data_IF_068039943904
#
_entry.id   IF_068039943904
#
_cell.length_a   1.000
_cell.length_b   1.000
_cell.length_c   1.000
_cell.angle_alpha   90.00
_cell.angle_beta   90.00
_cell.angle_gamma   90.00
#
_symmetry.space_group_name_H-M   'P 1'
#
loop_
_entity.id
_entity.type
_entity.pdbx_description
1 polymer ?
#
# COMPACT_ATOMS: atom_id res chain seq x y z
N UNK A 1 -25.70 -6.53 -13.28
CA UNK A 1 -26.06 -5.11 -12.64
C UNK A 1 -25.27 -4.38 -12.65
N UNK A 2 -25.61 -2.73 -12.41
CA UNK A 2 -24.34 -1.96 -12.08
C UNK A 2 -24.87 -1.42 -10.56
N UNK A 3 -23.40 -1.26 -9.62
CA UNK A 3 -24.06 -1.34 -8.18
C UNK A 3 -22.87 0.03 -8.04
N UNK A 4 -21.50 -0.16 -8.40
CA UNK A 4 -20.88 0.88 -8.20
C UNK A 4 -20.74 1.95 -9.65
N UNK A 5 -22.03 2.80 -9.50
CA UNK A 5 -21.71 3.92 -10.64
C UNK A 5 -21.52 5.23 -10.25
N UNK A 6 -20.67 6.10 -11.22
CA UNK A 6 -20.55 7.49 -10.81
C UNK A 6 -21.61 7.88 -9.55
N UNK A 7 -23.22 7.80 -9.88
CA UNK A 7 -23.95 8.17 -9.33
C UNK A 7 -24.14 8.02 -7.91
N UNK A 8 -24.09 6.74 -7.84
CA UNK A 8 -23.97 6.15 -6.08
C UNK A 8 -22.55 6.38 -5.34
N UNK A 9 -21.64 6.92 -6.26
CA UNK A 9 -20.26 7.10 -5.21
C UNK A 9 -20.56 8.59 -5.56
N UNK A 10 -21.34 9.51 -5.75
CA UNK A 10 -21.36 11.03 -5.31
C UNK A 10 -22.07 10.88 -4.63
N UNK A 11 -23.61 10.14 -4.15
CA UNK A 11 -24.41 9.95 -3.11
C UNK A 11 -23.41 9.40 -1.83
N UNK A 12 -23.11 8.34 -2.20
CA UNK A 12 -22.20 7.76 -0.89
C UNK A 12 -20.71 8.87 -0.25
N UNK A 13 -20.31 10.20 -1.52
CA UNK A 13 -19.53 11.01 -0.70
C UNK A 13 -20.39 11.66 -0.34
N UNK A 14 -21.64 12.32 -0.97
CA UNK A 14 -22.61 13.21 -0.17
C UNK A 14 -23.02 13.09 1.24
N UNK A 15 -23.11 11.97 1.72
CA UNK A 15 -23.99 11.09 2.63
C UNK A 15 -22.74 11.47 3.82
N UNK A 16 -21.49 11.40 3.11
CA UNK A 16 -20.23 11.68 4.13
C UNK A 16 -19.66 13.55 4.32
N UNK A 17 -20.09 13.84 3.47
CA UNK A 17 -19.69 15.35 3.51
C UNK A 17 -19.88 15.98 4.47
N UNK A 18 -20.96 15.93 5.95
CA UNK A 18 -21.14 17.10 6.67
C UNK A 18 -20.81 16.30 7.80
N UNK A 19 -19.89 15.95 8.52
CA UNK A 19 -18.91 15.47 9.57
C UNK A 19 -18.91 16.66 10.52
N UNK A 20 -19.92 15.53 11.94
CA UNK A 20 -19.47 16.85 12.93
C UNK A 20 -19.93 15.94 14.21
N UNK A 21 -19.49 15.56 15.84
CA UNK A 21 -19.19 15.09 16.83
C UNK A 21 -21.00 14.83 17.06
N UNK A 22 -20.91 13.49 17.13
CA UNK A 22 -22.77 12.83 17.18
C UNK A 22 -24.04 13.26 18.81
N UNK A 23 -22.79 13.48 19.36
CA UNK A 23 -22.97 13.65 21.03
C UNK A 23 -22.20 14.49 21.87
N UNK A 24 -23.18 14.78 22.36
CA UNK A 24 -22.33 15.59 23.82
C UNK A 24 -20.56 15.37 24.38
N UNK A 25 -21.14 14.52 24.49
CA UNK A 25 -19.45 13.75 25.06
C UNK A 25 -18.44 13.85 24.05
N UNK A 26 -18.70 13.78 22.24
CA UNK A 26 -18.01 13.59 21.41
C UNK A 26 -17.23 15.11 20.94
N UNK A 27 -18.46 15.88 21.26
CA UNK A 27 -18.73 17.63 21.16
C UNK A 27 -17.49 17.86 22.29
N UNK A 28 -17.31 17.42 23.51
CA UNK A 28 -16.37 17.94 24.49
C UNK A 28 -14.67 17.20 24.07
N UNK A 29 -14.89 16.12 23.61
CA UNK A 29 -13.42 15.49 23.50
C UNK A 29 -13.09 16.18 22.10
N UNK A 30 -13.48 16.37 20.87
CA UNK A 30 -13.39 17.08 20.01
C UNK A 30 -12.84 18.80 20.60
N UNK A 31 -13.37 19.39 21.21
CA UNK A 31 -13.02 20.65 21.53
C UNK A 31 -11.59 20.51 22.14
N UNK A 32 -12.00 19.63 23.10
CA UNK A 32 -10.59 19.29 24.07
C UNK A 32 -9.25 18.87 23.60
N UNK A 33 -9.61 18.79 22.33
CA UNK A 33 -8.13 17.89 20.98
C UNK A 33 -7.74 19.46 20.83
N UNK A 34 -8.62 20.24 19.98
CA UNK A 34 -8.58 21.45 19.50
C UNK A 34 -7.65 22.35 21.02
N UNK A 35 -8.33 22.10 22.14
CA UNK A 35 -7.36 23.47 23.03
C UNK A 35 -5.91 22.84 23.32
N UNK A 36 -5.78 21.45 23.05
CA UNK A 36 -4.41 21.14 23.47
C UNK A 36 -3.43 21.42 22.46
N UNK A 37 -3.92 21.32 21.67
CA UNK A 37 -3.23 21.33 20.23
C UNK A 37 -3.08 23.27 19.89
N UNK A 38 -3.68 23.90 21.04
CA UNK A 38 -3.79 25.42 20.90
C UNK A 38 -4.35 26.14 19.39
N UNK A 39 -5.46 25.11 18.94
CA UNK A 39 -5.88 25.72 17.98
C UNK A 39 -7.36 26.07 17.64
N UNK A 40 -7.59 27.00 16.90
CA UNK A 40 -9.15 26.98 16.98
C UNK A 40 -10.61 26.36 16.04
N UNK A 41 -11.06 25.23 17.01
CA UNK A 41 -12.10 24.81 16.49
C UNK A 41 -13.55 25.25 15.49
N UNK A 42 -13.57 26.55 15.91
CA UNK A 42 -14.93 26.88 15.27
C UNK A 42 -14.20 27.77 14.00
N UNK A 43 -12.19 28.05 14.48
CA UNK A 43 -12.27 28.56 12.79
C UNK A 43 -12.53 27.35 11.92
N UNK A 44 -11.68 26.15 12.58
CA UNK A 44 -11.53 24.72 11.64
C UNK A 44 -13.26 24.47 10.96
N UNK A 45 -14.66 24.61 11.52
CA UNK A 45 -15.69 24.35 11.51
C UNK A 45 -15.97 25.39 10.59
N UNK A 46 -16.08 26.59 10.68
CA UNK A 46 -16.08 27.47 9.52
C UNK A 46 -15.55 26.75 8.13
N UNK A 47 -14.06 27.08 8.06
CA UNK A 47 -13.36 26.63 6.48
C UNK A 47 -14.20 25.41 6.33
N UNK A 48 -14.44 24.39 7.07
CA UNK A 48 -14.99 23.57 6.60
C UNK A 48 -16.01 23.22 5.91
N UNK A 49 -17.16 24.09 6.62
CA UNK A 49 -18.48 24.88 6.46
C UNK A 49 -18.17 24.95 4.83
N UNK A 50 -17.48 26.34 4.75
CA UNK A 50 -17.25 27.40 3.84
C UNK A 50 -16.61 26.14 2.18
N UNK A 51 -16.15 25.41 2.42
CA UNK A 51 -15.73 24.70 1.37
C UNK A 51 -16.80 23.84 0.92
N UNK A 52 -17.99 23.19 1.82
CA UNK A 52 -18.90 22.21 1.10
C UNK A 52 -20.50 23.34 0.85
N UNK A 53 -20.12 24.18 1.31
CA UNK A 53 -21.41 25.13 1.21
C UNK A 53 -22.74 24.89 0.18
N UNK A 54 -22.13 24.83 -1.07
CA UNK A 54 -22.65 25.21 -2.67
C UNK A 54 -23.11 23.70 -2.44
N UNK A 55 -22.52 23.12 -2.00
CA UNK A 55 -22.85 21.42 -2.14
C UNK A 55 -23.94 20.82 -1.04
N UNK A 56 -23.65 21.27 0.15
CA UNK A 56 -25.08 20.91 1.41
C UNK A 56 -26.22 21.75 0.51
N UNK A 57 -26.21 22.98 0.66
CA UNK A 57 -27.49 23.53 0.00
C UNK A 57 -28.23 22.56 -1.37
N UNK A 58 -27.43 21.98 -2.34
CA UNK A 58 -27.93 20.64 -2.81
C UNK A 58 -28.42 19.89 -2.49
N UNK A 59 -28.06 19.32 -1.77
CA UNK A 59 -27.89 18.04 -1.03
C UNK A 59 -29.24 18.02 0.52
N UNK A 60 -28.91 18.79 1.46
CA UNK A 60 -29.62 18.69 2.25
C UNK A 60 -31.38 19.05 2.20
N UNK A 61 -32.25 18.46 2.84
CA UNK A 61 -33.29 18.93 2.74
C UNK A 61 -33.43 20.25 3.09
N UNK A 62 -34.68 21.29 2.13
CA UNK A 62 -34.47 22.74 2.49
C UNK A 62 -34.81 23.43 3.87
N UNK A 63 -35.59 22.37 4.87
CA UNK A 63 -35.48 22.85 6.21
C UNK A 63 -34.10 23.23 7.21
N UNK A 64 -33.00 22.78 6.74
CA UNK A 64 -31.51 22.45 7.23
C UNK A 64 -30.92 23.77 6.18
N UNK A 65 -31.55 24.81 5.28
CA UNK A 65 -30.36 25.65 4.71
C UNK A 65 -30.36 26.92 5.45
N UNK A 66 -31.22 27.31 6.12
CA UNK A 66 -30.61 28.68 7.40
C UNK A 66 -29.70 28.36 8.08
N UNK A 67 -29.52 27.02 8.59
CA UNK A 67 -28.55 26.69 9.42
C UNK A 67 -27.25 26.39 8.41
N UNK A 68 -27.19 26.17 6.94
CA UNK A 68 -26.04 26.40 6.27
C UNK A 68 -25.48 27.47 5.77
N UNK A 69 -26.66 27.80 5.62
CA UNK A 69 -26.27 29.86 5.55
C UNK A 69 -25.90 30.83 6.64
N UNK A 70 -26.52 30.23 8.08
CA UNK A 70 -25.87 31.09 8.92
C UNK A 70 -24.33 30.94 9.14
N UNK A 71 -23.97 29.19 9.25
CA UNK A 71 -22.39 28.82 9.52
C UNK A 71 -23.25 28.05 10.79
N UNK A 72 -24.06 27.56 10.95
CA UNK A 72 -24.60 26.84 12.86
C UNK A 72 -24.80 25.29 12.44
N UNK A 73 -24.78 24.93 11.24
CA UNK A 73 -25.10 23.58 10.69
C UNK A 73 -24.29 22.68 11.43
N UNK A 74 -22.76 23.05 11.75
CA UNK A 74 -21.94 22.14 12.10
C UNK A 74 -21.03 22.83 13.24
N UNK A 75 -22.15 23.24 14.26
CA UNK A 75 -21.86 23.94 15.27
C UNK A 75 -21.93 23.27 16.62
N UNK A 76 -20.83 23.86 17.61
CA UNK A 76 -21.91 22.47 19.16
C UNK A 76 -23.04 23.51 19.42
N UNK A 77 -23.52 24.97 19.46
CA UNK A 77 -24.75 25.77 19.58
C UNK A 77 -26.09 25.20 18.63
N UNK A 78 -25.75 24.54 17.50
CA UNK A 78 -27.30 23.50 16.91
C UNK A 78 -27.75 22.97 17.58
N UNK A 79 -29.12 23.74 17.23
CA UNK A 79 -30.10 23.51 18.48
C UNK A 79 -30.32 21.50 18.54
N UNK A 80 -30.20 21.18 19.42
CA UNK A 80 -30.26 19.50 19.70
C UNK A 80 -31.42 19.15 18.80
N UNK A 81 -32.66 19.26 18.68
CA UNK A 81 -33.61 18.60 17.96
C UNK A 81 -33.28 18.75 16.36
N UNK A 82 -32.75 19.71 16.13
CA UNK A 82 -32.42 20.43 14.46
C UNK A 82 -30.97 19.43 14.55
N UNK A 83 -29.76 19.25 15.16
CA UNK A 83 -28.58 18.25 15.29
C UNK A 83 -29.21 16.78 15.22
N UNK A 84 -30.35 15.67 16.07
CA UNK A 84 -31.11 15.17 15.88
C UNK A 84 -31.45 14.59 14.80
N UNK A 85 -32.36 15.41 13.82
CA UNK A 85 -33.13 15.62 13.03
C UNK A 85 -32.05 15.65 11.40
N UNK A 86 -31.09 16.05 11.19
CA UNK A 86 -29.68 16.07 10.50
C UNK A 86 -28.78 14.94 10.90
N UNK A 87 -28.58 14.11 11.60
CA UNK A 87 -27.79 12.87 12.36
C UNK A 87 -29.10 11.94 11.80
N UNK A 88 -30.48 11.85 11.57
CA UNK A 88 -30.88 10.79 11.28
C UNK A 88 -31.52 11.03 9.82
N UNK A 89 -30.81 11.95 9.11
CA UNK A 89 -31.16 11.90 7.56
C UNK A 89 -29.63 11.56 7.10
N UNK A 90 -28.62 11.67 7.66
CA UNK A 90 -27.66 11.64 7.23
C UNK A 90 -27.71 9.97 7.31
N UNK A 91 -28.09 9.21 8.31
CA UNK A 91 -27.77 7.87 8.85
C UNK A 91 -29.03 7.44 8.01
N UNK A 92 -29.68 7.58 7.55
CA UNK A 92 -31.01 6.74 6.42
C UNK A 92 -30.32 6.91 5.09
N UNK A 93 -29.81 8.14 5.20
CA UNK A 93 -28.74 7.97 3.56
C UNK A 93 -27.82 7.17 3.27
N UNK A 94 -27.17 7.09 4.64
CA UNK A 94 -25.69 6.40 4.75
C UNK A 94 -26.50 5.12 4.28
N UNK A 95 -27.49 4.00 5.26
CA UNK A 95 -27.80 3.21 5.09
C UNK A 95 -28.66 3.05 3.15
N UNK A 96 -28.69 3.85 2.69
CA UNK A 96 -29.37 3.29 1.42
C UNK A 96 -27.91 2.88 0.37
N UNK A 97 -27.15 3.54 1.04
CA UNK A 97 -25.55 3.17 0.63
C UNK A 97 -25.02 2.03 0.20
N UNK A 98 -25.49 1.43 1.77
CA UNK A 98 -24.67 0.90 2.14
C UNK A 98 -25.30 -0.40 1.33
N UNK A 99 -26.68 -0.72 1.24
CA UNK A 99 -27.55 -1.45 1.03
C UNK A 99 -26.80 -1.72 -0.54
N UNK A 100 -26.56 -1.08 -1.63
CA UNK A 100 -25.93 -1.22 -2.48
C UNK A 100 -24.48 -1.88 -2.62
N UNK A 101 -23.65 -1.99 -1.24
CA UNK A 101 -22.46 -2.64 -0.97
C UNK A 101 -22.67 -4.18 -0.41
N UNK A 102 -23.81 -4.08 -0.16
CA UNK A 102 -24.45 -5.49 0.48
C UNK A 102 -24.92 -6.37 -0.37
N UNK A 103 -25.59 -5.86 -1.16
CA UNK A 103 -26.11 -6.54 -2.74
C UNK A 103 -25.05 -7.15 -3.80
N UNK A 104 -24.20 -6.19 -3.72
CA UNK A 104 -23.32 -6.40 -4.05
C UNK A 104 -22.11 -7.29 -3.87
N UNK A 105 -22.01 -7.05 -2.51
CA UNK A 105 -20.97 -8.66 -2.01
C UNK A 105 -21.93 -9.72 -1.81
N UNK A 106 -22.95 -9.83 -1.80
CA UNK A 106 -23.79 -11.75 -1.83
C UNK A 106 -24.10 -11.76 -3.70
N UNK A 107 -23.76 -10.65 -4.33
CA UNK A 107 -24.18 -11.27 -5.89
C UNK A 107 -22.44 -11.82 -6.05
N UNK A 108 -21.46 -10.92 -5.76
CA UNK A 108 -19.91 -11.35 -5.95
C UNK A 108 -20.02 -12.79 -5.79
N UNK A 109 -20.55 -13.01 -4.29
CA UNK A 109 -20.33 -14.34 -3.92
C UNK A 109 -21.33 -15.38 -4.64
N UNK A 110 -22.14 -15.20 -5.18
CA UNK A 110 -22.92 -16.22 -5.79
C UNK A 110 -22.11 -16.35 -6.96
N UNK A 111 -21.36 -14.86 -7.68
CA UNK A 111 -20.91 -15.61 -9.59
C UNK A 111 -19.34 -16.13 -8.91
N UNK A 112 -19.27 -16.11 -7.63
CA UNK A 112 -17.39 -16.02 -7.75
C UNK A 112 -16.90 -17.31 -8.24
N UNK A 113 -17.10 -18.38 -8.44
CA UNK A 113 -17.07 -19.94 -8.80
C UNK A 113 -16.89 -19.98 -10.54
N UNK A 114 -17.54 -18.87 -10.98
CA UNK A 114 -18.04 -18.92 -12.19
C UNK A 114 -16.73 -17.84 -13.26
N UNK A 115 -16.33 -16.52 -12.06
CA UNK A 115 -15.23 -15.49 -13.17
C UNK A 115 -13.90 -15.94 -13.08
N UNK A 116 -13.09 -15.91 -13.92
CA UNK A 116 -11.68 -16.35 -13.96
C UNK A 116 -11.07 -15.85 -12.63
N UNK A 117 -9.86 -16.75 -12.05
CA UNK A 117 -9.00 -16.65 -10.86
C UNK A 117 -8.58 -15.23 -10.79
N UNK A 118 -7.89 -14.69 -11.68
CA UNK A 118 -7.68 -13.28 -11.11
C UNK A 118 -8.57 -11.87 -11.25
N UNK A 119 -9.41 -12.54 -11.89
CA UNK A 119 -10.91 -11.62 -11.62
C UNK A 119 -11.59 -11.41 -10.48
N UNK A 120 -11.73 -12.99 -9.51
CA UNK A 120 -12.33 -13.11 -8.30
C UNK A 120 -11.76 -12.54 -7.32
N UNK A 121 -10.06 -12.79 -7.67
CA UNK A 121 -8.83 -12.25 -6.97
C UNK A 121 -9.60 -10.49 -6.73
N UNK A 122 -9.32 -10.07 -8.12
CA UNK A 122 -9.79 -8.46 -7.76
C UNK A 122 -10.73 -7.63 -7.40
N UNK A 123 -12.10 -8.72 -7.19
CA UNK A 123 -13.03 -8.57 -6.83
C UNK A 123 -13.23 -8.92 -5.56
N UNK A 124 -12.38 -9.11 -4.82
CA UNK A 124 -12.59 -10.28 -2.86
C UNK A 124 -11.03 -9.10 -2.67
N UNK A 125 -10.13 -8.61 -2.86
CA UNK A 125 -9.49 -7.85 -2.78
C UNK A 125 -9.30 -6.55 -2.49
N UNK A 126 -9.70 -6.20 -3.82
CA UNK A 126 -10.02 -4.65 -4.29
C UNK A 126 -8.59 -4.28 -5.02
N UNK A 127 -8.86 -2.78 -5.87
CA UNK A 127 -7.27 -1.90 -6.31
C UNK A 127 -8.07 -0.63 -6.06
N UNK A 128 -8.78 -0.40 -4.64
CA UNK A 128 -8.70 0.74 -4.29
C UNK A 128 -7.58 1.76 -4.57
N UNK A 129 -7.92 2.95 -5.10
CA UNK A 129 -6.40 3.81 -5.03
C UNK A 129 -5.34 3.40 -5.97
N UNK A 130 -5.22 2.41 -6.99
CA UNK A 130 -4.22 1.93 -7.45
C UNK A 130 -4.32 3.23 -8.78
N UNK A 131 -3.34 3.29 -8.73
CA UNK A 131 -3.12 4.16 -10.43
C UNK A 131 -2.69 3.90 -11.53
N UNK A 132 -3.17 4.44 -12.61
CA UNK A 132 -3.18 3.23 -13.98
C UNK A 132 -1.38 4.60 -14.23
N UNK A 133 -0.39 3.30 -14.51
CA UNK A 133 1.07 3.39 -14.26
C UNK A 133 0.87 4.03 -16.06
N UNK A 134 0.42 2.28 -16.59
CA UNK A 134 1.00 2.52 -18.12
C UNK A 134 -0.27 1.65 -18.95
N UNK A 135 -0.25 1.77 -20.15
CA UNK A 135 -1.72 1.52 -20.97
C UNK A 135 -1.28 0.88 -22.09
N UNK A 136 -0.92 -0.47 -22.36
CA UNK A 136 -0.79 -1.15 -24.14
C UNK A 136 -2.04 -1.89 -24.26
N UNK A 137 -2.54 -1.24 -25.72
CA UNK A 137 -3.33 -1.96 -26.42
C UNK A 137 -2.53 -2.69 -28.01
N UNK A 138 -3.37 -4.07 -27.74
CA UNK A 138 -3.06 -4.83 -29.46
C UNK A 138 -5.07 -5.41 -29.64
N UNK A 139 -5.07 -5.70 -31.09
CA UNK A 139 -6.01 -6.01 -31.04
C UNK A 139 -7.32 -6.11 -30.38
N UNK A 140 -7.00 -7.04 -30.26
CA UNK A 140 -8.04 -7.73 -28.75
C UNK A 140 -7.54 -8.02 -27.66
N UNK A 141 -6.02 -6.98 -27.11
CA UNK A 141 -5.79 -7.32 -25.83
C UNK A 141 -5.75 -5.71 -25.10
N UNK A 142 -6.11 -5.46 -23.82
CA UNK A 142 -5.34 -4.85 -23.39
C UNK A 142 -4.93 -4.94 -21.88
N UNK A 143 -3.48 -4.34 -21.50
CA UNK A 143 -2.76 -4.63 -20.76
C UNK A 143 -2.67 -3.54 -19.70
N UNK A 144 -2.87 -3.61 -18.81
CA UNK A 144 -2.58 -2.53 -17.81
C UNK A 144 -1.23 -2.97 -16.67
N UNK A 145 -0.52 -1.30 -16.46
CA UNK A 145 0.16 -1.64 -15.19
C UNK A 145 -0.29 -0.44 -14.08
N UNK A 146 -0.67 -1.33 -13.28
CA UNK A 146 -0.95 0.04 -12.05
C UNK A 146 -0.18 -0.83 -10.98
N UNK A 147 0.03 1.00 -10.19
CA UNK A 147 1.10 1.22 -9.21
C UNK A 147 -0.14 1.33 -8.00
N UNK A 148 -0.04 0.29 -7.22
CA UNK A 148 -0.56 -0.11 -5.72
C UNK A 148 -0.13 0.91 -4.77
N UNK A 149 1.32 1.35 -4.68
CA UNK A 149 1.76 2.26 -3.43
C UNK A 149 0.16 2.80 -2.95
N UNK A 150 0.65 2.67 -1.57
CA UNK A 150 -0.93 3.32 -0.93
C UNK A 150 -2.04 2.97 -1.62
N UNK A 151 -2.64 1.77 -1.85
CA UNK A 151 -3.47 1.25 -2.23
C UNK A 151 -3.60 -0.21 -0.92
N UNK A 152 -4.65 -0.53 -1.15
CA UNK A 152 -5.36 -1.68 -0.16
C UNK A 152 -4.82 -3.10 -0.98
N UNK A 153 -4.23 -2.93 -2.08
CA UNK A 153 -4.54 -4.00 -3.05
C UNK A 153 -2.69 -4.73 -2.28
N UNK A 154 -2.84 -6.14 -3.38
CA UNK A 154 -2.10 -6.74 -3.11
C UNK A 154 -0.73 -6.75 -3.70
N UNK A 155 0.19 -6.06 -3.07
CA UNK A 155 1.77 -5.62 -3.93
C UNK A 155 2.06 -4.18 -4.07
N UNK A 156 2.60 -3.75 -4.32
CA UNK A 156 2.65 -1.84 -4.83
C UNK A 156 2.86 -1.69 -5.96
N UNK A 157 2.77 -2.89 -7.33
CA UNK A 157 2.19 -2.78 -8.42
C UNK A 157 1.39 -4.12 -9.18
N UNK A 158 0.49 -3.94 -9.90
CA UNK A 158 -0.20 -4.80 -10.71
C UNK A 158 -0.20 -5.09 -12.09
N UNK A 159 -0.05 -5.88 -12.82
CA UNK A 159 0.54 -5.96 -14.05
C UNK A 159 -1.31 -7.23 -14.57
N UNK A 160 -2.15 -6.56 -15.21
CA UNK A 160 -3.74 -6.74 -15.46
C UNK A 160 -3.35 -7.07 -16.96
N UNK A 161 -3.73 -8.32 -17.46
CA UNK A 161 -4.21 -8.62 -19.14
C UNK A 161 -5.02 -9.21 -18.98
N UNK A 162 -5.95 -8.33 -19.94
CA UNK A 162 -7.50 -8.48 -20.67
C UNK A 162 -7.39 -9.02 -22.25
N UNK A 163 -7.91 -10.07 -22.52
CA UNK A 163 -7.59 -10.77 -23.93
C UNK A 163 -9.01 -11.09 -24.53
N UNK A 164 -8.73 -11.38 -25.79
CA UNK A 164 -10.18 -12.12 -26.44
C UNK A 164 -11.53 -10.65 -26.40
N UNK A 165 -11.44 -9.39 -26.46
CA UNK A 165 -11.76 -8.41 -26.18
C UNK A 165 -13.02 -8.14 -26.80
N UNK A 166 -14.10 -8.33 -26.89
CA UNK A 166 -15.58 -8.23 -27.80
C UNK A 166 -15.93 -6.84 -27.13
N UNK A 167 -16.18 -5.76 -25.99
CA UNK A 167 -16.44 -4.94 -26.30
C UNK A 167 -15.67 -3.93 -24.81
N UNK A 168 -15.81 -2.39 -25.62
CA UNK A 168 -14.98 -1.82 -24.25
C UNK A 168 -15.91 -0.31 -24.72
N UNK A 169 -16.68 -0.38 -23.52
CA UNK A 169 -17.23 1.00 -23.42
C UNK A 169 -17.12 2.10 -22.18
N UNK A 170 -16.60 3.46 -22.21
CA UNK A 170 -15.64 3.97 -21.61
C UNK A 170 -16.84 5.90 -22.17
N UNK A 171 -17.08 6.43 -20.63
CA UNK A 171 -17.00 7.93 -21.12
C UNK A 171 -15.47 8.80 -22.02
N UNK A 172 -14.78 8.45 -21.26
CA UNK A 172 -13.35 8.70 -21.50
C UNK A 172 -12.44 8.05 -21.78
N UNK A 173 -11.32 7.65 -22.78
CA UNK A 173 -10.85 6.97 -23.08
C UNK A 173 -9.75 7.06 -21.69
N UNK A 174 -9.40 5.52 -20.80
CA UNK A 174 -8.18 5.36 -19.92
C UNK A 174 -6.61 6.17 -20.27
N UNK A 175 -6.76 6.22 -19.21
CA UNK A 175 -5.08 7.29 -18.92
C UNK A 175 -4.19 7.00 -17.99
N UNK A 176 -3.03 7.14 -18.48
CA UNK A 176 -2.04 6.87 -16.52
C UNK A 176 -2.60 8.01 -16.12
N UNK A 177 -2.54 7.59 -14.15
CA UNK A 177 -2.41 8.70 -13.61
C UNK A 177 -4.50 8.98 -13.20
N UNK A 178 -5.13 7.76 -13.95
CA UNK A 178 -6.15 7.49 -13.35
C UNK A 178 -5.90 6.55 -12.17
N UNK A 179 -7.09 6.87 -11.16
CA UNK A 179 -7.29 5.89 -10.14
C UNK A 179 -8.38 5.13 -9.71
N UNK A 180 -7.68 3.54 -9.44
CA UNK A 180 -9.00 2.84 -9.50
C UNK A 180 -9.68 2.78 -8.25
N UNK A 181 -11.30 3.23 -8.40
CA UNK A 181 -12.24 3.65 -7.22
C UNK A 181 -12.91 2.22 -6.62
N UNK A 182 -13.65 1.47 -7.85
CA UNK A 182 -14.51 0.50 -7.40
C UNK A 182 -14.51 -0.28 -8.65
N UNK A 183 -14.67 -2.20 -8.51
CA UNK A 183 -14.94 -2.50 -9.50
C UNK A 183 -16.18 -4.22 -9.69
N UNK A 184 -16.48 -3.70 -10.80
CA UNK A 184 -17.69 -4.68 -10.74
C UNK A 184 -17.15 -5.87 -11.59
N UNK A 185 -17.91 -7.27 -11.57
CA UNK A 185 -17.42 -8.27 -12.46
C UNK A 185 -19.06 -9.35 -12.50
N UNK A 186 -18.52 -9.28 -14.06
CA UNK A 186 -20.49 -10.35 -14.11
C UNK A 186 -20.13 -11.04 -14.72
N UNK A 187 -20.76 -12.62 -15.11
CA UNK A 187 -20.41 -13.40 -15.89
C UNK A 187 -21.11 -13.50 -17.11
N UNK A 188 -20.54 -13.56 -17.99
CA UNK A 188 -21.27 -13.63 -19.57
C UNK A 188 -21.45 -15.09 -20.59
N UNK A 189 -21.78 -15.31 -21.20
CA UNK A 189 -22.29 -16.66 -21.60
C UNK A 189 -20.61 -17.60 -22.45
N UNK A 190 -19.82 -16.15 -23.02
CA UNK A 190 -18.76 -16.88 -23.22
C UNK A 190 -17.46 -16.04 -22.64
N UNK A 191 -17.57 -15.52 -21.16
CA UNK A 191 -17.09 -14.70 -21.01
C UNK A 191 -16.91 -14.14 -19.76
N UNK A 192 -16.54 -12.59 -19.33
CA UNK A 192 -16.76 -11.89 -18.04
C UNK A 192 -17.18 -10.35 -18.53
N UNK A 193 -17.55 -9.49 -18.14
CA UNK A 193 -17.87 -8.13 -17.69
C UNK A 193 -17.15 -7.94 -16.86
N UNK A 194 -16.19 -6.79 -16.94
CA UNK A 194 -15.92 -5.95 -15.79
C UNK A 194 -16.32 -4.60 -15.93
N UNK A 195 -16.95 -4.21 -15.03
CA UNK A 195 -16.93 -2.34 -14.98
C UNK A 195 -16.14 -2.34 -14.01
N UNK A 196 -15.41 -0.89 -14.15
CA UNK A 196 -14.23 -0.08 -13.39
C UNK A 196 -14.65 1.71 -12.82
N UNK A 197 -14.76 2.11 -12.18
CA UNK A 197 -15.08 3.46 -11.74
C UNK A 197 -13.65 4.13 -11.41
N UNK A 198 -13.42 5.00 -12.49
CA UNK A 198 -11.89 5.90 -12.13
C UNK A 198 -12.07 6.80 -11.97
N UNK A 199 -11.19 7.60 -10.90
CA UNK A 199 -10.97 8.89 -10.92
C UNK A 199 -10.00 9.39 -11.75
N UNK A 200 -9.85 11.16 -11.61
CA UNK A 200 -8.96 11.52 -12.22
C UNK A 200 -9.23 11.46 -13.66
N UNK A 201 -9.98 11.67 -14.66
CA UNK A 201 -11.28 12.12 -13.88
C UNK A 201 -12.21 11.20 -13.74
N UNK A 202 -13.59 11.00 -13.10
CA UNK A 202 -14.58 10.21 -12.74
C UNK A 202 -15.14 9.60 -13.81
N UNK A 203 -14.86 8.67 -14.42
CA UNK A 203 -15.22 7.80 -15.18
C UNK A 203 -15.78 6.13 -15.07
N UNK A 204 -17.03 6.24 -16.00
CA UNK A 204 -17.15 4.49 -15.57
C UNK A 204 -16.95 4.16 -16.95
N UNK A 205 -15.83 3.10 -17.15
CA UNK A 205 -15.12 1.96 -17.83
C UNK A 205 -15.65 0.53 -17.85
N UNK A 206 -15.98 0.00 -18.92
CA UNK A 206 -16.52 -1.50 -19.10
C UNK A 206 -16.05 -2.05 -20.04
N UNK A 207 -15.73 -3.09 -19.87
CA UNK A 207 -15.22 -4.11 -20.77
C UNK A 207 -15.62 -5.36 -20.98
N UNK A 208 -15.82 -6.13 -21.98
CA UNK A 208 -16.38 -7.18 -22.01
C UNK A 208 -15.35 -8.54 -22.71
N UNK A 209 -14.97 -9.80 -22.34
CA UNK A 209 -14.08 -10.50 -22.78
C UNK A 209 -13.91 -11.65 -22.15
N UNK A 210 -13.10 -12.60 -22.86
CA UNK A 210 -12.73 -13.66 -22.46
C UNK A 210 -11.76 -14.72 -21.78
N UNK A 211 -10.46 -13.85 -21.54
CA UNK A 211 -9.70 -14.37 -20.31
C UNK A 211 -9.37 -13.31 -19.73
N UNK A 212 -9.01 -13.09 -17.91
CA UNK A 212 -8.54 -11.88 -17.69
C UNK A 212 -7.03 -12.55 -16.77
N UNK A 213 -5.91 -12.28 -16.49
CA UNK A 213 -4.90 -12.15 -15.54
C UNK A 213 -4.18 -11.43 -15.18
N UNK A 214 -3.90 -11.34 -13.77
CA UNK A 214 -3.62 -10.35 -12.63
C UNK A 214 -2.23 -10.97 -12.59
N UNK A 215 -1.28 -10.02 -12.35
CA UNK A 215 -0.14 -10.54 -11.53
C UNK A 215 0.24 -9.60 -10.75
N UNK A 216 0.58 -9.62 -9.31
CA UNK A 216 1.00 -9.19 -8.05
C UNK A 216 2.70 -8.80 -8.31
N UNK A 217 3.36 -7.86 -8.25
CA UNK A 217 4.78 -7.59 -7.86
C UNK A 217 5.21 -6.92 -6.27
N UNK A 218 5.92 -7.16 -5.70
CA UNK A 218 6.25 -6.41 -4.38
C UNK A 218 7.21 -6.16 -4.07
N UNK A 219 7.63 -5.20 -3.12
CA UNK A 219 8.72 -4.30 -2.88
C UNK A 219 8.45 -4.26 -1.48
N UNK A 220 9.76 -4.48 -1.07
CA UNK A 220 10.24 -4.66 0.54
C UNK A 220 11.75 -3.09 0.79
N UNK A 221 12.00 -2.73 1.66
CA UNK A 221 12.75 -1.26 2.16
C UNK A 221 14.00 -1.49 1.83
N UNK A 222 15.01 -2.38 1.69
CA UNK A 222 16.31 -3.11 1.57
C UNK A 222 16.34 -3.32 0.32
N UNK A 223 16.09 -3.41 -0.57
CA UNK A 223 16.21 -3.61 -1.80
C UNK A 223 17.51 -3.13 -2.97
N UNK A 224 18.11 -3.75 -3.78
CA UNK A 224 18.12 -5.23 -3.73
C UNK A 224 19.59 -6.18 -3.42
N UNK A 225 18.92 -6.76 -2.78
CA UNK A 225 19.58 -7.86 -2.26
C UNK A 225 20.60 -9.35 -3.31
N UNK A 226 20.56 -9.98 -2.49
CA UNK A 226 21.62 -11.30 -3.21
C UNK A 226 19.93 -12.46 -2.70
N UNK A 227 19.51 -12.90 -4.26
CA UNK A 227 18.84 -14.16 -3.61
C UNK A 227 19.87 -15.42 -3.68
N UNK A 228 20.83 -15.51 -3.85
CA UNK A 228 21.57 -17.11 -3.62
C UNK A 228 22.66 -16.85 -2.22
N UNK A 229 21.68 -17.66 -1.55
CA UNK A 229 22.43 -17.84 0.27
C UNK A 229 23.64 -18.12 0.05
N UNK A 230 24.44 -18.75 -0.86
CA UNK A 230 26.10 -19.87 -0.98
C UNK A 230 26.73 -19.12 -2.90
N UNK A 231 25.95 -17.75 -2.62
CA UNK A 231 26.41 -17.05 -3.88
C UNK A 231 27.94 -17.14 -4.33
N UNK A 232 28.93 -16.59 -5.00
CA UNK A 232 30.17 -16.65 -4.93
C UNK A 232 30.90 -15.47 -3.96
N UNK A 233 32.22 -15.74 -4.00
CA UNK A 233 32.45 -14.50 -2.70
C UNK A 233 32.56 -13.03 -3.62
N UNK A 234 32.09 -12.09 -2.49
CA UNK A 234 32.34 -10.33 -3.16
C UNK A 234 33.66 -10.32 -3.50
N UNK A 235 33.27 -8.76 -4.29
CA UNK A 235 34.67 -8.49 -5.86
C UNK A 235 36.06 -7.96 -4.70
N UNK A 236 36.97 -8.58 -4.90
CA UNK A 236 37.98 -7.82 -3.99
C UNK A 236 38.08 -6.43 -5.11
N UNK A 237 39.02 -5.66 -3.79
CA UNK A 237 39.68 -4.26 -4.41
C UNK A 237 40.58 -5.12 -5.68
N UNK A 238 41.40 -5.85 -5.79
CA UNK A 238 42.05 -6.21 -7.25
C UNK A 238 41.15 -5.85 -8.20
N UNK A 239 40.03 -6.99 -8.11
CA UNK A 239 39.31 -7.79 -9.14
C UNK A 239 38.40 -5.95 -9.81
N UNK A 240 38.17 -5.39 -8.76
CA UNK A 240 37.48 -3.91 -9.32
C UNK A 240 38.36 -2.86 -10.05
N UNK A 241 39.76 -3.28 -9.42
CA UNK A 241 40.73 -1.98 -9.98
C UNK A 241 41.28 -2.62 -11.52
N UNK A 242 41.23 -4.02 -11.59
CA UNK A 242 41.10 -4.57 -12.85
C UNK A 242 40.48 -4.08 -14.28
N UNK A 243 38.64 -4.25 -13.51
CA UNK A 243 37.58 -4.00 -14.45
C UNK A 243 37.67 -2.59 -14.72
N UNK A 244 37.68 -1.24 -13.86
CA UNK A 244 37.93 -0.25 -13.81
C UNK A 244 39.06 -0.01 -14.68
N UNK A 245 40.33 -0.09 -14.85
CA UNK A 245 41.23 -0.25 -15.39
C UNK A 245 40.83 -0.66 -17.25
N UNK A 246 40.05 -1.69 -17.22
CA UNK A 246 39.85 -2.26 -18.40
C UNK A 246 38.76 -1.78 -19.26
N UNK A 247 37.62 -1.43 -18.26
CA UNK A 247 36.48 -0.60 -19.17
C UNK A 247 36.54 0.65 -19.54
N UNK A 248 37.77 1.97 -18.24
CA UNK A 248 38.17 2.85 -18.62
C UNK A 248 36.79 3.91 -17.56
N UNK A 249 35.91 2.62 -16.84
CA UNK A 249 34.78 3.61 -16.54
C UNK A 249 34.75 3.12 -15.04
N UNK A 250 33.83 3.99 -14.01
CA UNK A 250 34.12 4.39 -13.13
C UNK A 250 32.17 4.18 -12.37
N UNK A 251 32.30 2.95 -11.68
CA UNK A 251 31.18 2.35 -11.16
C UNK A 251 30.25 3.38 -9.59
N UNK A 252 28.96 3.75 -10.08
CA UNK A 252 29.16 4.05 -8.92
C UNK A 252 28.78 3.32 -7.65
N UNK A 253 28.91 3.97 -6.66
CA UNK A 253 29.32 3.46 -5.21
C UNK A 253 28.30 2.15 -4.62
N UNK A 254 26.82 2.68 -5.19
CA UNK A 254 25.63 1.66 -4.39
C UNK A 254 25.85 0.09 -4.93
N UNK A 255 26.60 0.15 -6.50
CA UNK A 255 27.11 -0.89 -7.28
C UNK A 255 28.01 -2.26 -6.83
N UNK A 256 28.77 -1.06 -6.19
CA UNK A 256 30.08 -1.42 -5.75
C UNK A 256 30.06 -2.34 -4.28
N UNK A 257 28.95 -1.75 -3.55
CA UNK A 257 28.45 -1.99 -2.37
C UNK A 257 27.36 -2.99 -2.42
N UNK A 258 27.31 -3.66 -3.27
CA UNK A 258 26.40 -4.92 -4.00
C UNK A 258 27.14 -5.95 -4.59
N UNK A 259 28.30 -5.42 -4.82
CA UNK A 259 28.93 -6.35 -5.67
C UNK A 259 29.87 -6.58 -4.54
N UNK A 260 30.46 -6.00 -3.57
CA UNK A 260 31.52 -6.59 -2.28
C UNK A 260 30.72 -7.60 -1.47
N UNK A 261 29.52 -7.37 -1.52
CA UNK A 261 28.72 -8.92 -0.97
C UNK A 261 28.88 -10.22 -1.77
N UNK A 262 28.56 -9.77 -3.27
CA UNK A 262 28.37 -10.76 -3.88
C UNK A 262 29.03 -10.68 -5.59
N UNK A 263 29.90 -11.27 -6.05
CA UNK A 263 30.37 -10.87 -7.45
C UNK A 263 29.55 -11.60 -8.23
N UNK A 264 28.21 -11.32 -8.05
CA UNK A 264 27.61 -11.57 -9.65
C UNK A 264 26.57 -12.72 -9.11
N UNK A 265 25.20 -13.34 -9.51
CA UNK A 265 24.36 -14.10 -9.36
C UNK A 265 23.05 -13.51 -9.20
N UNK A 266 21.80 -14.05 -8.65
CA UNK A 266 20.64 -13.76 -8.64
C UNK A 266 19.95 -12.52 -7.80
N UNK A 267 19.81 -11.66 -7.96
CA UNK A 267 18.90 -10.68 -7.05
C UNK A 267 17.47 -10.84 -6.44
N UNK A 268 17.15 -10.84 -5.50
CA UNK A 268 15.70 -11.02 -4.64
C UNK A 268 14.48 -10.33 -5.32
N UNK A 269 14.31 -9.20 -5.82
CA UNK A 269 13.84 -8.62 -6.71
C UNK A 269 14.18 -8.57 -8.01
N UNK A 270 14.12 -9.77 -9.10
CA UNK A 270 14.59 -9.78 -10.00
C UNK A 270 13.15 -8.91 -11.45
N UNK A 271 12.26 -8.54 -10.49
CA UNK A 271 11.00 -7.71 -11.91
C UNK A 271 11.44 -5.92 -12.23
N UNK A 272 11.68 -5.48 -13.16
CA UNK A 272 11.06 -4.24 -13.61
C UNK A 272 10.26 -4.17 -14.16
N UNK A 273 9.41 -3.23 -14.56
CA UNK A 273 8.01 -2.76 -15.23
C UNK A 273 8.39 -2.29 -16.14
N UNK A 274 8.31 -2.44 -17.30
CA UNK A 274 8.14 -1.60 -19.16
C UNK A 274 6.54 -1.42 -19.14
N UNK A 275 6.43 -0.17 -19.99
CA UNK A 275 4.79 -0.29 -20.55
C UNK A 275 4.57 -1.41 -20.79
N UNK A 276 5.59 -2.39 -22.01
CA UNK A 276 4.62 -3.42 -23.08
C UNK A 276 4.84 -4.80 -21.96
N UNK A 277 5.97 -5.11 -20.96
CA UNK A 277 5.81 -5.92 -20.32
C UNK A 277 6.42 -6.21 -19.14
N UNK A 278 6.39 -7.10 -18.33
CA UNK A 278 7.60 -6.89 -16.87
C UNK A 278 8.47 -7.54 -17.56
N UNK A 279 10.15 -7.50 -16.79
CA UNK A 279 11.19 -7.99 -17.54
C UNK A 279 11.43 -8.43 -16.26
N UNK A 280 12.31 -9.92 -16.66
CA UNK A 280 12.76 -10.51 -15.26
C UNK A 280 14.57 -10.51 -15.38
N UNK A 281 15.25 -10.08 -14.72
CA UNK A 281 16.68 -10.29 -13.86
C UNK A 281 16.98 -11.64 -13.82
N UNK A 282 17.54 -12.56 -15.11
CA UNK A 282 17.75 -13.46 -15.19
C UNK A 282 19.55 -13.86 -13.81
N UNK A 283 20.27 -12.73 -13.84
CA UNK A 283 21.20 -12.55 -12.94
C UNK A 283 22.25 -11.09 -13.21
N UNK A 284 23.10 -10.99 -12.23
CA UNK A 284 23.85 -9.77 -12.52
C UNK A 284 25.31 -10.26 -12.23
N UNK A 285 25.96 -9.91 -13.71
CA UNK A 285 26.79 -10.48 -14.14
C UNK A 285 28.30 -9.56 -12.98
N UNK A 286 29.06 -10.72 -13.23
CA UNK A 286 30.57 -10.98 -12.36
C UNK A 286 31.16 -10.16 -13.07
N UNK A 287 32.47 -9.46 -12.19
CA UNK A 287 33.12 -8.08 -13.03
C UNK A 287 34.40 -8.70 -14.03
N UNK A 288 34.47 -9.90 -14.20
CA UNK A 288 35.34 -10.65 -15.15
C UNK A 288 34.20 -10.40 -16.06
N UNK A 289 33.13 -10.38 -16.56
CA UNK A 289 32.21 -10.76 -17.46
C UNK A 289 31.78 -9.19 -18.04
N UNK A 290 31.62 -8.44 -17.35
CA UNK A 290 31.47 -6.96 -17.82
C UNK A 290 32.20 -6.28 -18.91
N UNK A 291 31.77 -6.11 -20.12
CA UNK A 291 32.16 -5.67 -21.08
C UNK A 291 31.44 -4.78 -21.81
N UNK A 292 32.42 -3.04 -22.76
CA UNK A 292 31.57 -2.43 -23.34
C UNK A 292 30.97 -3.04 -24.33
N UNK A 293 29.53 -3.04 -24.81
CA UNK A 293 28.90 -3.05 -26.50
C UNK A 293 28.07 -1.95 -26.71
N UNK A 294 28.50 -1.33 -27.89
CA UNK A 294 28.17 -0.26 -28.16
C UNK A 294 27.54 1.03 -27.41
N UNK A 295 28.43 1.18 -26.91
CA UNK A 295 28.38 2.31 -25.44
C UNK A 295 27.73 2.48 -24.72
N UNK A 296 27.40 1.07 -24.17
CA UNK A 296 26.85 0.45 -23.07
C UNK A 296 27.77 -0.33 -22.06
N UNK A 297 27.40 -0.94 -21.18
CA UNK A 297 28.69 -1.70 -20.33
C UNK A 297 27.29 -2.21 -19.44
N UNK A 298 26.75 -3.90 -20.30
CA UNK A 298 25.45 -4.61 -19.34
C UNK A 298 26.22 -5.10 -18.28
N UNK A 299 25.49 -5.06 -17.08
CA UNK A 299 25.46 -5.51 -15.74
C UNK A 299 24.76 -6.59 -15.51
N UNK A 300 23.37 -6.55 -15.75
CA UNK A 300 22.59 -7.56 -15.60
C UNK A 300 22.31 -8.13 -16.89
N UNK A 301 21.80 -9.58 -17.00
CA UNK A 301 21.17 -9.76 -17.70
C UNK A 301 19.95 -10.12 -17.55
N UNK A 302 19.02 -10.11 -18.34
CA UNK A 302 17.57 -10.57 -18.37
C UNK A 302 17.03 -11.68 -18.80
N UNK A 303 16.01 -11.80 -18.79
CA UNK A 303 15.36 -12.84 -19.95
C UNK A 303 14.78 -13.04 -20.93
N UNK A 304 14.82 -11.55 -21.56
CA UNK A 304 15.39 -10.94 -23.14
C UNK A 304 16.08 -9.62 -22.52
N UNK A 305 17.30 -9.58 -23.22
CA UNK A 305 17.84 -7.98 -23.37
C UNK A 305 19.00 -8.26 -21.98
N UNK A 306 19.18 -7.37 -21.64
CA UNK A 306 20.23 -7.03 -20.64
C UNK A 306 19.94 -5.51 -19.99
N UNK A 307 20.50 -4.87 -18.42
CA UNK A 307 20.27 -3.88 -18.41
C UNK A 307 21.99 -3.27 -17.72
N UNK A 308 22.14 -2.22 -18.22
CA UNK A 308 23.43 -1.56 -18.60
C UNK A 308 23.38 -0.44 -17.99
N UNK A 309 24.53 0.06 -17.67
CA UNK A 309 25.45 1.40 -17.73
C UNK A 309 25.13 2.15 -18.93
N UNK A 310 24.78 3.31 -19.32
CA UNK A 310 25.27 4.16 -20.20
C UNK A 310 26.82 4.54 -20.37
N UNK A 311 27.55 4.89 -21.30
CA UNK A 311 29.28 4.50 -20.36
C UNK A 311 29.45 6.44 -20.44
N UNK A 312 28.62 7.04 -21.25
CA UNK A 312 28.61 8.58 -21.25
C UNK A 312 28.07 9.54 -19.93
N UNK A 313 27.29 8.89 -19.50
CA UNK A 313 26.31 9.11 -18.24
C UNK A 313 26.32 8.39 -16.89
N UNK A 314 26.27 7.35 -17.36
CA UNK A 314 26.28 6.63 -15.92
C UNK A 314 24.92 6.06 -15.86
N UNK A 315 23.79 6.51 -16.80
CA UNK A 315 22.65 6.22 -16.40
C UNK A 315 22.19 4.70 -16.60
N UNK A 316 20.83 4.61 -16.16
CA UNK A 316 21.06 3.07 -16.37
C UNK A 316 19.78 2.86 -17.64
N UNK A 317 20.50 1.61 -18.54
CA UNK A 317 19.56 1.44 -19.58
C UNK A 317 19.02 -0.21 -19.98
N UNK A 318 17.88 -0.05 -20.31
CA UNK A 318 17.48 -1.43 -20.60
C UNK A 318 17.97 -1.64 -22.04
N UNK A 319 18.64 -2.55 -22.91
CA UNK A 319 19.01 -3.23 -24.25
C UNK A 319 17.99 -4.16 -24.06
N UNK A 320 17.09 -3.95 -25.37
CA UNK A 320 16.52 -5.39 -25.60
C UNK A 320 17.16 -5.72 -27.28
N UNK A 321 16.63 -6.70 -27.65
CA UNK A 321 17.04 -7.69 -28.98
C UNK A 321 17.78 -6.83 -30.27
N UNK A 322 17.03 -5.14 -30.03
CA UNK A 322 17.41 -4.25 -30.91
C UNK A 322 18.41 -3.87 -30.58
N UNK A 323 19.22 -3.98 -29.76
CA UNK A 323 20.44 -3.16 -29.57
C UNK A 323 20.32 -1.82 -28.85
N UNK A 324 19.05 -1.31 -29.17
CA UNK A 324 19.04 0.14 -28.68
C UNK A 324 18.88 0.36 -26.96
N UNK A 325 19.37 1.03 -26.54
CA UNK A 325 19.96 1.60 -25.15
C UNK A 325 18.49 2.26 -24.85
N UNK A 326 17.11 1.88 -23.87
CA UNK A 326 16.36 2.86 -23.60
C UNK A 326 16.22 2.90 -21.87
N UNK A 327 16.22 4.53 -21.57
CA UNK A 327 16.45 4.76 -20.10
C UNK A 327 15.16 4.07 -19.41
N UNK A 328 15.87 3.81 -17.91
CA UNK A 328 15.50 3.20 -17.06
C UNK A 328 15.52 4.25 -16.07
N UNK A 329 16.41 4.67 -15.15
CA UNK A 329 16.97 5.62 -14.41
C UNK A 329 17.90 6.33 -14.20
N UNK A 330 18.05 7.61 -13.94
CA UNK A 330 19.33 8.86 -13.87
C UNK A 330 20.35 7.47 -12.72
N UNK A 331 19.94 6.81 -11.92
CA UNK A 331 21.21 6.01 -10.86
C UNK A 331 20.85 4.73 -10.95
N UNK A 332 22.09 4.14 -10.57
CA UNK A 332 22.17 2.53 -9.59
C UNK A 332 20.72 2.96 -8.74
N UNK A 333 20.72 3.58 -8.29
CA UNK A 333 20.07 4.04 -6.43
C UNK A 333 18.64 4.06 -6.83
N UNK A 334 18.51 4.75 -8.23
CA UNK A 334 16.84 5.17 -8.86
C UNK A 334 16.68 3.64 -8.98
N UNK A 335 17.41 3.12 -9.82
CA UNK A 335 16.58 2.31 -10.65
C UNK A 335 16.51 0.99 -9.46
N UNK A 336 17.50 0.74 -8.61
CA UNK A 336 17.43 -0.25 -7.48
C UNK A 336 16.18 -0.14 -6.82
N UNK A 337 15.62 0.71 -6.79
CA UNK A 337 14.11 1.57 -5.99
C UNK A 337 13.04 1.15 -7.16
N UNK A 338 13.02 0.83 -8.29
CA UNK A 338 12.51 0.29 -9.50
C UNK A 338 12.33 -1.35 -9.38
N UNK A 339 12.92 -1.80 -8.72
CA UNK A 339 13.27 -3.49 -9.19
C UNK A 339 11.56 -3.68 -7.81
N UNK A 340 11.19 -5.03 -8.24
CA UNK A 340 10.30 -5.80 -7.13
C UNK A 340 10.45 -7.40 -7.76
N UNK A 341 9.95 -7.79 -6.45
CA UNK A 341 10.03 -8.97 -5.99
C UNK A 341 8.28 -9.99 -6.87
N UNK A 342 8.49 -11.02 -7.31
CA UNK A 342 7.22 -11.91 -7.98
C UNK A 342 6.66 -12.65 -7.04
N UNK A 343 7.19 -12.51 -5.16
CA UNK A 343 6.65 -13.32 -4.81
C UNK A 343 6.25 -12.02 -3.49
N UNK A 344 4.97 -12.40 -2.45
CA UNK A 344 5.35 -11.71 -1.33
C UNK A 344 6.34 -12.02 -0.42
N UNK A 345 7.13 -11.41 0.00
CA UNK A 345 8.50 -11.36 0.97
C UNK A 345 8.03 -10.50 1.94
N UNK A 346 7.33 -11.30 3.26
CA UNK A 346 7.21 -10.56 4.12
C UNK A 346 8.37 -9.78 4.89
N UNK A 347 8.48 -8.27 5.10
CA UNK A 347 9.31 -7.61 5.35
C UNK A 347 10.65 -8.39 6.60
N UNK A 348 11.38 -8.51 6.85
CA UNK A 348 11.75 -8.83 8.29
C UNK A 348 11.53 -7.67 9.04
N UNK A 349 10.84 -7.52 9.92
CA UNK A 349 10.30 -6.63 10.59
C UNK A 349 11.43 -5.84 11.80
N UNK A 350 12.23 -5.07 11.81
CA UNK A 350 13.42 -5.60 12.88
C UNK A 350 12.90 -5.28 14.36
N UNK A 351 11.82 -5.39 14.44
CA UNK A 351 11.11 -5.37 16.05
C UNK A 351 10.47 -6.54 16.15
N UNK A 352 10.62 -7.81 15.14
CA UNK A 352 10.74 -8.78 14.95
C UNK A 352 11.84 -10.08 15.80
N UNK A 353 13.27 -9.11 15.25
CA UNK A 353 14.54 -9.97 15.46
C UNK A 353 14.56 -10.34 17.05
N UNK A 354 15.06 -11.10 16.83
CA UNK A 354 14.95 -11.85 18.87
C UNK A 354 16.37 -10.60 19.92
N UNK A 355 16.41 -11.21 20.73
CA UNK A 355 17.16 -10.01 21.43
C UNK A 355 18.02 -11.12 22.16
N UNK A 356 19.40 -11.13 22.54
CA UNK A 356 19.47 -12.16 23.59
C UNK A 356 19.04 -11.66 24.95
N UNK A 357 18.95 -13.12 25.77
CA UNK A 357 18.29 -12.96 27.14
C UNK A 357 18.79 -11.96 28.16
N UNK A 358 20.07 -11.59 27.74
CA UNK A 358 20.91 -10.94 28.67
C UNK A 358 20.39 -9.37 28.48
N UNK A 359 20.08 -8.79 27.59
CA UNK A 359 19.63 -7.74 26.92
C UNK A 359 18.21 -7.52 27.11
N UNK A 360 17.16 -8.43 27.31
CA UNK A 360 15.96 -8.42 27.59
C UNK A 360 15.22 -7.17 28.28
N UNK A 361 16.35 -7.02 29.88
CA UNK A 361 15.60 -6.00 30.77
C UNK A 361 16.15 -5.00 30.77
N UNK A 362 17.28 -5.01 30.26
CA UNK A 362 17.60 -3.37 29.63
C UNK A 362 16.82 -2.83 28.42
N UNK A 363 16.50 -3.74 27.40
CA UNK A 363 15.53 -3.43 26.41
C UNK A 363 14.03 -2.51 26.71
N UNK A 364 13.54 -3.40 27.92
CA UNK A 364 12.48 -3.25 28.66
C UNK A 364 12.23 -1.59 28.94
N UNK A 365 13.18 -1.37 29.90
CA UNK A 365 13.62 -0.14 30.87
C UNK A 365 13.95 0.85 29.93
N UNK A 366 14.71 1.02 28.79
CA UNK A 366 15.94 2.05 28.27
C UNK A 366 15.09 3.10 27.45
N UNK A 367 13.86 3.31 27.55
CA UNK A 367 13.12 4.40 27.18
C UNK A 367 12.74 4.37 25.42
N UNK A 368 13.57 3.62 24.78
CA UNK A 368 13.55 3.36 23.23
C UNK A 368 12.23 2.31 23.04
N UNK A 369 11.22 3.65 22.65
CA UNK A 369 10.02 2.40 22.38
C UNK A 369 10.68 1.32 21.38
N UNK A 370 10.97 1.74 20.23
CA UNK A 370 11.45 0.13 19.55
C UNK A 370 12.14 -0.70 20.39
N UNK A 371 13.21 -0.77 20.90
CA UNK A 371 13.76 -1.54 21.46
C UNK A 371 13.29 -2.29 22.88
N UNK A 372 12.19 -1.61 23.28
CA UNK A 372 11.50 -2.23 24.05
C UNK A 372 9.88 -2.88 23.59
N UNK A 373 9.52 -2.75 22.17
CA UNK A 373 8.74 -3.49 21.45
C UNK A 373 9.29 -4.57 21.29
N UNK A 374 10.89 -4.61 20.32
CA UNK A 374 11.41 -5.94 20.33
C UNK A 374 11.41 -6.71 21.19
N UNK A 375 11.74 -6.17 22.88
CA UNK A 375 12.05 -6.97 23.49
C UNK A 375 10.34 -7.82 23.87
N UNK A 376 9.45 -7.33 23.73
CA UNK A 376 8.26 -7.69 24.19
C UNK A 376 7.92 -8.69 23.41
N UNK A 377 8.13 -8.89 22.06
CA UNK A 377 7.97 -9.18 20.77
C UNK A 377 9.18 -11.13 20.99
N UNK A 378 10.52 -10.67 21.18
CA UNK A 378 11.21 -11.34 21.81
C UNK A 378 10.51 -12.42 22.77
N UNK A 379 9.85 -11.67 24.05
CA UNK A 379 9.31 -12.60 24.62
C UNK A 379 8.24 -13.55 24.57
N UNK A 380 7.29 -12.75 23.88
CA UNK A 380 5.80 -13.37 23.31
C UNK A 380 6.28 -14.90 22.86
N UNK A 381 7.44 -14.41 21.80
CA UNK A 381 7.86 -16.22 21.24
C UNK A 381 8.67 -17.75 22.49
N UNK A 382 8.43 -17.32 23.50
CA UNK A 382 9.32 -18.27 24.45
C UNK A 382 8.76 -17.94 25.71
N UNK A 383 7.16 -17.34 26.31
CA UNK A 383 6.71 -16.13 27.39
C UNK A 383 6.91 -17.32 28.55
N UNK A 384 6.83 -18.36 28.56
CA UNK A 384 7.17 -19.42 29.80
C UNK A 384 8.64 -19.28 30.59
N UNK A 385 9.50 -18.95 29.39
CA UNK A 385 10.77 -18.49 30.16
C UNK A 385 11.53 -17.51 30.38
N UNK A 386 10.27 -16.71 30.34
CA UNK A 386 10.51 -15.27 30.79
C UNK A 386 9.47 -14.46 32.00
N UNK A 387 8.60 -15.37 32.62
CA UNK A 387 7.60 -15.27 33.49
C UNK A 387 7.97 -14.26 34.49
N UNK A 388 9.22 -14.17 35.12
CA UNK A 388 9.59 -13.34 36.22
C UNK A 388 9.75 -11.70 35.53
N UNK A 389 10.28 -11.57 34.60
CA UNK A 389 10.54 -10.42 33.64
C UNK A 389 9.46 -9.60 33.00
N UNK A 390 8.27 -11.06 32.69
CA UNK A 390 7.24 -10.41 32.09
C UNK A 390 6.27 -9.18 33.70
N UNK A 391 6.27 -10.18 34.47
CA UNK A 391 5.42 -10.00 35.77
C UNK A 391 5.71 -8.63 36.54
N UNK A 392 7.60 -8.08 35.93
CA UNK A 392 8.04 -7.01 36.68
C UNK A 392 7.90 -6.05 35.51
N UNK A 393 7.99 -5.97 34.22
CA UNK A 393 7.60 -5.23 33.46
C UNK A 393 6.12 -4.69 33.15
N UNK A 394 5.15 -5.63 32.89
CA UNK A 394 3.63 -5.30 32.49
C UNK A 394 3.53 -3.99 33.88
N UNK A 395 3.69 -3.98 34.67
CA UNK A 395 3.12 -2.73 36.03
C UNK A 395 3.71 -1.43 35.17
N UNK A 396 4.68 -1.27 34.95
CA UNK A 396 5.84 -0.57 34.56
C UNK A 396 4.92 0.25 32.80
N UNK A 397 4.87 -0.57 32.13
CA UNK A 397 3.98 -0.83 30.94
C UNK A 397 2.53 0.22 31.29
N UNK A 398 1.71 -1.09 31.88
CA UNK A 398 0.68 -0.60 32.27
C UNK A 398 -0.04 0.93 32.32
N UNK A 399 0.67 1.24 33.78
CA UNK A 399 0.47 2.30 34.34
C UNK A 399 1.40 3.49 33.82
N UNK A 400 1.93 3.49 33.05
CA UNK A 400 3.03 4.50 32.14
C UNK A 400 2.02 5.82 31.87
N UNK A 401 2.51 7.19 32.13
CA UNK A 401 1.87 8.41 31.90
C UNK A 401 1.91 8.42 30.45
N UNK A 402 2.49 7.78 29.68
CA UNK A 402 2.47 7.64 28.10
C UNK A 402 1.88 6.32 27.57
N UNK A 403 0.91 7.46 26.72
CA UNK A 403 -0.03 6.32 26.52
C UNK A 403 0.31 5.34 25.15
N UNK A 404 0.79 5.25 24.69
CA UNK A 404 1.39 4.05 23.80
C UNK A 404 2.33 3.14 24.27
N UNK A 405 3.36 3.36 25.51
CA UNK A 405 3.88 2.64 26.62
C UNK A 405 2.58 1.54 27.32
N UNK A 406 1.94 2.67 27.33
CA UNK A 406 0.39 2.20 28.22
C UNK A 406 -0.31 0.71 26.86
N UNK A 407 -0.57 1.51 25.91
CA UNK A 407 -1.24 0.40 24.98
C UNK A 407 -0.25 -0.76 24.21
N UNK A 408 0.74 -0.87 24.31
CA UNK A 408 1.79 -1.63 24.56
C UNK A 408 1.76 -2.88 25.52
N UNK A 409 1.88 -1.92 26.37
CA UNK A 409 1.73 -3.42 27.75
C UNK A 409 0.17 -3.59 27.77
N UNK A 410 -0.86 -3.14 27.72
CA UNK A 410 -2.23 -3.63 27.60
C UNK A 410 -1.80 -5.12 26.56
N UNK A 411 -2.08 -4.83 25.05
CA UNK A 411 -1.51 -6.01 23.99
C UNK A 411 -0.90 -6.71 24.67
N UNK A 412 0.42 -6.70 25.11
CA UNK A 412 1.08 -8.07 25.44
C UNK A 412 0.39 -8.77 26.32
N UNK A 413 -0.05 -7.93 27.25
CA UNK A 413 -1.15 -8.50 28.60
C UNK A 413 -1.99 -9.69 28.31
N UNK A 414 -2.50 -9.18 27.60
CA UNK A 414 -4.02 -9.86 27.02
C UNK A 414 -3.38 -11.00 26.36
N UNK A 415 -2.59 -10.93 25.44
CA UNK A 415 -1.46 -12.35 25.07
C UNK A 415 -1.37 -12.70 26.11
N UNK A 416 -0.42 -12.95 26.69
CA UNK A 416 -0.33 -13.81 28.25
C UNK A 416 -1.51 -14.20 28.98
N UNK A 417 -2.24 -13.12 29.34
CA UNK A 417 -3.55 -13.55 29.50
C UNK A 417 -3.85 -15.10 28.52
N UNK A 418 -4.48 -15.13 27.34
CA UNK A 418 -4.42 -15.89 26.66
C UNK A 418 -3.97 -17.14 26.40
N UNK A 419 -2.59 -16.83 26.43
CA UNK A 419 -1.43 -17.72 26.85
C UNK A 419 -1.27 -18.75 28.21
N UNK A 420 -1.99 -17.95 29.04
CA UNK A 420 -2.06 -18.76 30.78
C UNK A 420 -0.60 -18.57 31.37
N UNK A 421 0.18 -17.36 31.01
CA UNK A 421 1.32 -16.94 31.11
C UNK A 421 1.35 -16.22 32.47
N UNK A 422 0.06 -15.07 32.52
CA UNK A 422 -0.17 -14.37 34.21
C UNK A 422 -1.91 -14.76 34.14
N UNK A 423 -2.16 -14.37 35.02
CA UNK A 423 -3.79 -14.91 35.38
C UNK A 423 -4.49 -13.19 35.20
N UNK A 424 -5.53 -13.27 35.12
CA UNK A 424 -6.82 -12.02 34.64
C UNK A 424 -6.42 -11.33 36.44
N UNK A 425 -6.89 -12.09 37.44
CA UNK A 425 -6.48 -11.84 38.57
C UNK A 425 -5.30 -10.64 38.74
N UNK A 426 -4.14 -11.21 38.14
CA UNK A 426 -2.92 -10.58 38.16
C UNK A 426 -2.58 -9.14 37.13
N UNK A 427 -3.51 -9.51 36.22
CA UNK A 427 -3.65 -8.33 35.77
C UNK A 427 -4.30 -7.12 36.06
N UNK A 428 -5.75 -7.56 36.76
CA UNK A 428 -6.54 -6.42 37.50
C UNK A 428 -6.06 -5.77 38.89
N UNK A 429 -5.17 -6.75 39.31
CA UNK A 429 -4.35 -6.26 40.44
C UNK A 429 -3.43 -5.02 40.55
N UNK A 430 -3.06 -5.00 38.76
CA UNK A 430 -1.49 -3.88 38.06
C UNK A 430 -2.58 -2.97 37.75
N UNK A 431 -3.65 -2.51 37.19
CA UNK A 431 -4.64 -1.87 36.71
C UNK A 431 -4.33 -1.01 37.80
N UNK A 432 -4.34 0.25 37.82
CA UNK A 432 -4.46 1.72 38.82
C UNK A 432 -5.31 2.45 38.42
#
# INVERSE_FOLDING_TARGET
MKFFSKKWYETMQDTHLLTFPESDEEWADFIRGFEEESEDFRAYLRGELESIKDRLLQILPETFHPYVLDGTINQPELPKRVRDEVLAWLKEKQEEAEKVIDAAGEYKEKIRGQLPEGLAEIADAGLHDAQIRFIRRREDVLRLTLDGSGSFSYGEAAVIEISGIKEERSEFPLAPGMYWLYEEADVERDGFRLGVLFDSPMTEWEITATDFRIRHFYRNEEHPGWADENGPAGASAGEWKKAEQRLGFRFPQAFRELMKRQNGGRIDHPFFLLPDRAVEITRILPLEELAEQGGVIPFAACAIGSVAFLRETGQIVYVAEDGQPRPLADSFEEWARLLLSGEFVEAEDPLSDPLPPEELEAALFSGDLGLAVRAWNTIAERPEEHVPLIKKALPHFINHEDIELGQIGELFAGHFVAEGIITEEFLESIKR
#
